data_IF_619383198407
#
_entry.id   IF_619383198407
#
_cell.length_a   1.000
_cell.length_b   1.000
_cell.length_c   1.000
_cell.angle_alpha   90.00
_cell.angle_beta   90.00
_cell.angle_gamma   90.00
#
_symmetry.space_group_name_H-M   'P 1'
#
loop_
_entity.id
_entity.type
_entity.pdbx_description
1 polymer ?
#
# COMPACT_ATOMS: atom_id res chain seq x y z
N UNK A 1 -0.17 -16.02 -3.98
CA UNK A 1 -0.02 -16.21 -2.45
C UNK A 1 -1.76 -16.76 -1.57
N UNK A 2 -2.77 -16.26 -2.36
CA UNK A 2 -4.27 -16.38 -2.31
C UNK A 2 -4.64 -18.00 -2.30
N UNK A 3 -4.19 -18.17 -4.15
CA UNK A 3 -4.24 -19.60 -4.53
C UNK A 3 -3.78 -20.69 -3.64
N UNK A 4 -2.47 -20.54 -2.83
CA UNK A 4 -2.23 -21.63 -2.13
C UNK A 4 -2.36 -21.44 -0.30
N UNK A 5 -3.80 -20.73 -0.06
CA UNK A 5 -3.93 -20.42 0.92
C UNK A 5 -2.90 -19.37 2.23
N UNK A 6 -1.91 -18.93 1.33
CA UNK A 6 -0.60 -17.87 2.22
C UNK A 6 -1.65 -16.20 1.92
N UNK A 7 -0.33 -15.38 2.71
CA UNK A 7 -1.09 -14.12 3.10
C UNK A 7 -0.15 -13.41 1.99
N UNK A 8 -0.45 -12.17 1.48
CA UNK A 8 0.52 -11.55 0.49
C UNK A 8 -0.12 -10.17 1.32
N UNK A 9 1.43 -9.38 1.32
CA UNK A 9 1.09 -7.34 1.70
C UNK A 9 1.06 -6.42 0.89
N UNK A 10 0.42 -5.28 0.88
CA UNK A 10 0.53 -4.81 -0.22
C UNK A 10 1.14 -3.48 0.22
N UNK A 11 2.39 -3.82 0.91
CA UNK A 11 3.10 -2.51 1.41
C UNK A 11 2.42 -1.12 1.85
N UNK A 12 3.70 -0.24 1.80
CA UNK A 12 3.13 1.12 1.95
C UNK A 12 2.24 1.99 0.46
N UNK A 13 1.90 1.22 -0.55
CA UNK A 13 1.40 2.32 -1.37
C UNK A 13 -0.17 2.63 -2.02
N UNK A 14 -0.42 1.73 -0.56
CA UNK A 14 -2.13 1.50 -0.89
C UNK A 14 -2.52 0.14 -1.88
N UNK A 15 -3.86 0.03 -2.11
CA UNK A 15 -4.27 -0.86 -2.84
C UNK A 15 -5.52 -0.42 -3.53
N UNK A 16 -5.31 -0.86 -5.44
CA UNK A 16 -6.69 -0.49 -5.84
C UNK A 16 -7.78 -1.33 -5.72
N UNK A 17 -8.63 -0.93 -5.14
CA UNK A 17 -10.48 -1.32 -4.87
C UNK A 17 -10.72 -2.64 -5.64
N UNK A 18 -10.34 -2.36 -7.20
CA UNK A 18 -10.36 -3.27 -8.11
C UNK A 18 -10.53 -4.76 -7.83
N UNK A 19 -9.53 -4.69 -7.37
CA UNK A 19 -8.58 -6.40 -6.04
C UNK A 19 -9.67 -7.06 -5.24
N UNK A 20 -10.74 -6.15 -4.64
CA UNK A 20 -10.91 -6.91 -3.94
C UNK A 20 -12.47 -7.25 -4.42
N UNK A 21 -12.75 -7.56 -5.08
CA UNK A 21 -13.40 -8.52 -6.26
C UNK A 21 -12.62 -9.44 -6.66
N UNK A 22 -13.16 -10.80 -6.90
CA UNK A 22 -12.76 -12.07 -7.42
C UNK A 22 -12.74 -11.64 -9.05
N UNK A 23 -11.70 -12.06 -9.16
CA UNK A 23 -11.64 -12.26 -11.46
C UNK A 23 -12.65 -12.80 -11.62
N UNK A 24 -13.09 -13.48 -12.95
CA UNK A 24 -13.75 -14.02 -13.76
C UNK A 24 -13.71 -15.28 -13.30
N UNK A 25 -12.51 -15.99 -13.36
CA UNK A 25 -11.76 -17.30 -12.96
C UNK A 25 -11.69 -17.54 -11.59
N UNK A 26 -12.44 -16.55 -10.65
CA UNK A 26 -12.00 -16.79 -9.11
C UNK A 26 -11.12 -16.68 -8.28
N UNK A 27 -9.94 -15.77 -9.16
CA UNK A 27 -8.95 -15.69 -8.13
C UNK A 27 -9.13 -14.82 -7.81
N UNK A 28 -8.22 -14.00 -6.21
CA UNK A 28 -8.61 -12.41 -5.93
C UNK A 28 -7.25 -13.11 -5.97
N UNK A 29 -7.06 -10.75 -6.45
CA UNK A 29 -5.64 -10.13 -6.29
C UNK A 29 -5.37 -9.20 -5.02
N UNK A 30 -6.62 -9.12 -4.01
CA UNK A 30 -6.59 -8.83 -2.73
C UNK A 30 -5.28 -9.04 -2.17
N UNK A 31 -4.60 -7.96 -1.08
CA UNK A 31 -3.74 -8.53 -0.55
C UNK A 31 -4.41 -8.69 0.70
N UNK A 32 -3.67 -10.02 1.47
CA UNK A 32 -4.60 -10.50 2.93
C UNK A 32 -3.91 -8.99 3.95
N UNK A 33 -2.92 -8.60 4.02
CA UNK A 33 -2.21 -8.27 4.51
C UNK A 33 -1.88 -6.59 4.27
N UNK A 34 -3.09 -5.44 4.69
CA UNK A 34 -2.67 -3.91 4.63
C UNK A 34 -1.93 -3.23 5.58
N UNK A 35 -1.00 -2.58 5.13
CA UNK A 35 0.00 -1.81 5.68
C UNK A 35 -0.50 -0.54 5.98
N UNK A 36 -0.20 -0.33 7.11
CA UNK A 36 -0.47 1.24 7.63
C UNK A 36 1.28 1.58 8.11
N UNK A 37 1.64 3.04 7.09
CA UNK A 37 2.60 3.52 7.44
C UNK A 37 2.44 4.56 7.53
N UNK A 38 3.57 5.75 8.19
CA UNK A 38 3.55 7.13 8.34
C UNK A 38 3.22 7.82 7.36
N UNK A 39 3.09 7.64 6.12
CA UNK A 39 2.83 8.81 5.00
C UNK A 39 1.28 8.30 4.59
N UNK A 40 0.66 6.91 5.14
CA UNK A 40 -0.71 6.81 4.78
C UNK A 40 -1.63 6.79 3.44
N UNK A 41 -0.13 6.48 2.20
CA UNK A 41 -0.77 6.41 0.97
C UNK A 41 -1.38 5.32 0.93
N UNK A 42 -2.83 5.96 0.43
CA UNK A 42 -4.03 4.91 -0.02
C UNK A 42 -4.80 4.31 1.38
N UNK A 43 -4.64 4.32 1.95
CA UNK A 43 -5.32 4.47 2.89
C UNK A 43 -6.27 5.19 3.45
N UNK A 44 -7.87 3.95 3.47
CA UNK A 44 -9.04 4.49 3.28
C UNK A 44 -9.86 3.76 3.70
N UNK A 45 -10.83 4.14 4.52
CA UNK A 45 -12.12 2.93 5.11
C UNK A 45 -12.39 1.94 4.32
N UNK A 46 -12.08 1.97 3.21
CA UNK A 46 -12.73 0.66 2.09
C UNK A 46 -11.45 -0.11 2.09
N UNK A 47 -10.23 0.31 2.13
CA UNK A 47 -8.79 -0.51 2.14
C UNK A 47 -8.79 -1.30 3.52
N UNK A 48 -8.85 -0.16 4.53
CA UNK A 48 -8.89 -0.75 6.12
C UNK A 48 -10.23 -1.88 6.25
N UNK A 49 -11.29 -2.24 5.70
CA UNK A 49 -12.09 -3.06 5.90
C UNK A 49 -12.01 -4.27 4.97
N UNK A 50 -11.25 -4.31 3.96
CA UNK A 50 -10.63 -5.17 3.34
C UNK A 50 -9.30 -6.20 3.55
N UNK A 51 -9.13 -5.62 4.83
CA UNK A 51 -7.65 -6.46 4.93
C UNK A 51 -8.55 -7.88 6.23
N UNK A 52 -7.44 -8.59 6.07
CA UNK A 52 -7.75 -9.54 6.77
C UNK A 52 -6.66 -9.83 8.24
N UNK A 53 -5.30 -8.71 7.97
CA UNK A 53 -4.55 -8.04 9.22
C UNK A 53 -3.99 -7.12 8.25
N UNK A 54 -3.94 -5.75 9.72
CA UNK A 54 -3.41 -5.04 9.66
C UNK A 54 -1.64 -5.08 10.13
N UNK A 55 -1.04 -4.56 9.28
CA UNK A 55 0.08 -4.56 9.97
C UNK A 55 0.77 -2.76 9.83
N UNK A 56 0.69 -2.40 11.20
CA UNK A 56 1.22 -1.20 11.48
C UNK A 56 2.78 -1.11 11.25
N UNK A 57 3.53 -0.17 10.52
CA UNK A 57 4.91 -0.05 9.86
C UNK A 57 5.50 1.03 11.14
N UNK A 58 6.35 0.84 11.73
CA UNK A 58 6.75 1.48 12.61
C UNK A 58 8.47 2.20 11.73
N UNK A 59 9.23 1.11 11.02
CA UNK A 59 10.65 1.37 11.00
C UNK A 59 10.48 0.24 9.71
N UNK A 60 11.82 0.41 8.99
CA UNK A 60 12.10 0.07 7.41
C UNK A 60 13.88 -0.75 8.14
N UNK A 61 13.91 -1.89 7.78
CA UNK A 61 15.34 -2.29 8.13
C UNK A 61 16.48 -2.01 7.04
N UNK A 62 15.84 -1.76 6.13
CA UNK A 62 16.96 -1.31 4.96
C UNK A 62 17.39 0.04 4.82
N UNK A 63 16.70 1.49 5.83
CA UNK A 63 16.62 2.48 5.87
C UNK A 63 15.99 3.00 7.54
N UNK A 64 16.82 2.39 8.50
CA UNK A 64 16.58 2.87 9.79
C UNK A 64 16.09 4.49 10.20
N UNK A 65 15.15 5.01 10.12
CA UNK A 65 15.28 6.19 10.39
C UNK A 65 14.80 6.88 9.08
N UNK A 66 14.86 6.83 8.15
CA UNK A 66 14.08 7.41 6.99
C UNK A 66 12.39 6.69 6.81
N UNK A 67 11.27 7.45 6.10
CA UNK A 67 10.40 6.97 5.73
C UNK A 67 10.38 6.76 4.24
N UNK A 68 9.83 5.69 3.57
CA UNK A 68 9.66 5.31 2.23
C UNK A 68 9.77 6.38 0.96
N UNK A 69 10.12 6.04 0.36
CA UNK A 69 10.52 7.38 -1.12
C UNK A 69 9.81 6.41 -2.21
N UNK A 70 9.44 7.38 -3.54
CA UNK A 70 8.98 7.18 -4.40
C UNK A 70 9.12 8.03 -5.21
N UNK A 71 9.98 8.11 -6.13
CA UNK A 71 10.46 9.47 -6.62
C UNK A 71 9.61 9.77 -7.82
N UNK A 72 9.35 11.15 -7.66
CA UNK A 72 7.76 11.12 -8.62
C UNK A 72 8.06 10.93 -10.43
N UNK A 73 8.72 10.70 -11.32
CA UNK A 73 8.76 10.23 -12.21
C UNK A 73 8.00 8.76 -12.38
N UNK A 74 8.05 8.23 -11.05
CA UNK A 74 7.37 6.78 -11.19
C UNK A 74 5.97 6.97 -10.41
N UNK A 75 5.59 8.01 -10.13
CA UNK A 75 4.46 8.20 -10.27
C UNK A 75 3.42 8.83 -10.95
N UNK A 76 3.10 7.70 -11.68
CA UNK A 76 1.95 8.20 -13.29
C UNK A 76 0.65 8.22 -12.88
N UNK A 77 -0.23 8.34 -13.28
CA UNK A 77 -1.71 8.32 -12.99
C UNK A 77 -2.30 7.23 -11.83
N UNK A 78 -1.70 6.30 -12.29
CA UNK A 78 -2.56 5.22 -11.42
C UNK A 78 -1.55 5.10 -10.44
N UNK A 79 -0.67 5.84 -10.24
CA UNK A 79 -0.17 5.25 -9.08
C UNK A 79 -0.54 6.56 -8.16
N UNK A 80 -0.93 7.80 -8.57
CA UNK A 80 -1.18 8.79 -8.17
C UNK A 80 -2.38 8.55 -7.43
N UNK A 81 -3.72 8.69 -8.43
CA UNK A 81 -4.73 7.94 -8.20
C UNK A 81 -5.13 6.54 -6.61
N UNK A 82 -4.26 5.93 -6.45
CA UNK A 82 -4.46 4.23 -6.22
C UNK A 82 -3.55 5.13 -4.45
N UNK A 83 -2.93 6.08 -4.55
CA UNK A 83 -1.68 6.59 -3.29
C UNK A 83 -2.81 7.76 -3.20
N UNK A 84 -3.70 8.62 -3.56
CA UNK A 84 -4.18 10.04 -3.74
C UNK A 84 -3.33 11.04 -3.25
N UNK A 85 -2.72 11.23 -4.33
CA UNK A 85 -1.57 11.85 -4.54
C UNK A 85 -1.43 12.44 -6.05
N UNK A 86 -0.81 13.59 -5.94
CA UNK A 86 -0.53 14.45 -7.57
C UNK A 86 0.70 13.23 -7.97
N UNK A 87 -0.08 13.17 -9.95
CA UNK A 87 1.04 12.28 -10.79
C UNK A 87 2.48 13.63 -10.72
N UNK A 88 3.27 12.81 -11.10
CA UNK A 88 4.58 13.38 -11.51
C UNK A 88 5.13 14.23 -10.08
N UNK A 89 4.73 14.03 -8.93
CA UNK A 89 4.91 14.27 -7.52
C UNK A 89 6.03 13.48 -6.75
N UNK A 90 6.87 14.06 -6.00
CA UNK A 90 7.98 12.93 -4.93
C UNK A 90 7.36 12.74 -4.61
N UNK A 91 7.04 11.39 -3.65
CA UNK A 91 6.73 10.56 -2.34
C UNK A 91 7.10 10.83 -1.13
N UNK A 92 7.63 11.45 -0.13
CA UNK A 92 8.12 10.86 0.62
C UNK A 92 7.42 10.64 1.95
N UNK A 93 7.06 9.62 2.71
CA UNK A 93 7.19 9.43 3.83
C UNK A 93 7.23 10.21 5.29
N UNK A 94 7.30 10.76 6.36
CA UNK A 94 7.50 11.45 7.09
C UNK A 94 8.59 10.15 8.30
N UNK A 95 9.51 10.35 8.70
CA UNK A 95 10.05 9.48 9.28
C UNK A 95 10.14 9.34 10.76
N UNK A 96 10.14 8.45 11.57
CA UNK A 96 9.56 8.28 12.63
C UNK A 96 10.33 9.20 14.09
N UNK A 97 11.42 9.80 13.83
CA UNK A 97 12.32 10.81 14.47
C UNK A 97 11.41 11.76 14.77
N UNK A 98 10.85 12.11 16.02
CA UNK A 98 11.39 13.04 16.58
C UNK A 98 11.64 13.78 17.57
#
# INVERSE_FOLDING_TARGET
>A
MNRIGARSNTGEGGEDYNRYNLDDNGDSRSSAIKQVASGRFGVTPNYLVNATDLQIKMAQGSKPGEGGQLPGHKVDEYIGWVRNTTPGVELISPSSTS
#
